data_IF_892793433739
#
_entry.id   IF_892793433739
#
_cell.length_a   1.000
_cell.length_b   1.000
_cell.length_c   1.000
_cell.angle_alpha   90.00
_cell.angle_beta   90.00
_cell.angle_gamma   90.00
#
_symmetry.space_group_name_H-M   'P 1'
#
loop_
_entity.id
_entity.type
_entity.pdbx_description
1 polymer ?
#
# COMPACT_ATOMS: atom_id res chain seq x y z
N UNK A 1 10.76 -29.19 1.98
CA UNK A 1 11.06 -28.53 2.85
C UNK A 1 9.79 -26.99 2.54
N UNK A 2 8.28 -26.90 3.34
CA UNK A 2 7.35 -26.30 2.99
C UNK A 2 8.02 -24.21 3.61
N UNK A 3 7.60 -23.77 2.54
CA UNK A 3 7.21 -22.35 2.80
C UNK A 3 6.13 -21.76 3.56
N UNK A 4 5.89 -21.88 4.46
CA UNK A 4 4.64 -21.61 5.08
C UNK A 4 5.38 -20.74 6.35
N UNK A 5 5.32 -19.02 5.97
CA UNK A 5 5.22 -18.37 7.00
C UNK A 5 4.97 -16.48 6.42
N UNK A 6 4.27 -16.11 6.54
CA UNK A 6 3.66 -14.54 6.71
C UNK A 6 2.27 -14.37 5.43
N UNK A 7 1.31 -15.12 5.13
CA UNK A 7 0.45 -14.80 4.89
C UNK A 7 -0.64 -14.69 5.73
N UNK A 8 -0.40 -14.05 6.50
CA UNK A 8 -1.23 -13.30 7.64
C UNK A 8 -1.90 -12.43 7.88
N UNK A 9 -2.04 -11.59 7.44
CA UNK A 9 -3.15 -10.02 7.46
C UNK A 9 -4.03 -9.61 6.65
N UNK A 10 -4.02 -10.23 5.60
CA UNK A 10 -4.74 -9.25 4.65
C UNK A 10 -5.35 -10.52 3.26
N UNK A 11 -5.86 -11.78 4.05
CA UNK A 11 -6.64 -12.92 3.59
C UNK A 11 -7.76 -13.08 4.61
N UNK A 12 -8.78 -12.99 3.77
CA UNK A 12 -10.33 -12.56 4.77
C UNK A 12 -10.62 -14.21 5.39
N UNK A 13 -9.51 -15.33 5.96
CA UNK A 13 -9.57 -15.65 6.72
C UNK A 13 -8.61 -15.47 7.84
N UNK A 14 -8.15 -14.67 8.73
CA UNK A 14 -8.10 -14.03 9.74
C UNK A 14 -9.08 -14.09 11.21
N UNK A 15 -9.61 -15.27 11.18
CA UNK A 15 -10.85 -15.24 12.16
C UNK A 15 -10.15 -15.50 13.53
N UNK A 16 -8.32 -15.99 13.66
CA UNK A 16 -8.35 -16.85 15.18
C UNK A 16 -7.10 -16.05 16.07
N UNK A 17 -6.44 -14.89 15.40
CA UNK A 17 -5.36 -14.75 16.08
C UNK A 17 -5.98 -13.13 16.89
N UNK A 18 -7.17 -12.83 17.25
CA UNK A 18 -7.29 -11.86 18.09
C UNK A 18 -7.80 -12.10 19.33
N UNK A 19 -6.83 -11.98 20.61
CA UNK A 19 -7.52 -12.44 22.25
C UNK A 19 -8.92 -11.32 22.01
N UNK A 20 -9.82 -11.89 22.81
CA UNK A 20 -10.89 -11.28 23.60
C UNK A 20 -10.56 -9.70 24.03
N UNK A 21 -10.78 -8.51 23.51
CA UNK A 21 -10.63 -7.27 23.99
C UNK A 21 -12.44 -7.02 23.73
N UNK A 22 -13.17 -7.20 24.66
CA UNK A 22 -14.81 -6.48 24.23
C UNK A 22 -15.24 -5.75 23.89
N UNK A 23 -14.47 -4.84 23.49
CA UNK A 23 -15.10 -3.67 23.02
C UNK A 23 -14.61 -2.80 21.25
N UNK A 24 -14.24 -4.26 20.52
CA UNK A 24 -13.71 -3.70 19.35
C UNK A 24 -14.71 -3.94 18.33
N UNK A 25 -15.25 -2.89 17.55
CA UNK A 25 -16.08 -3.48 16.23
C UNK A 25 -15.94 -4.65 15.55
N UNK A 26 -16.79 -5.33 14.93
CA UNK A 26 -16.60 -6.94 14.37
C UNK A 26 -16.54 -6.17 12.65
N UNK A 27 -15.90 -6.96 12.02
CA UNK A 27 -15.34 -6.79 10.80
C UNK A 27 -16.47 -6.64 9.90
N UNK A 28 -17.86 -6.89 10.08
CA UNK A 28 -18.92 -6.38 9.57
C UNK A 28 -19.32 -5.07 10.05
N UNK A 29 -19.15 -4.79 11.27
CA UNK A 29 -19.32 -3.22 11.27
C UNK A 29 -18.58 -2.23 11.09
N UNK A 30 -17.39 -2.49 10.49
CA UNK A 30 -16.56 -2.01 9.58
C UNK A 30 -17.20 -1.02 8.09
N UNK A 31 -18.09 -0.85 8.10
CA UNK A 31 -18.27 -0.42 6.85
C UNK A 31 -17.08 0.66 5.95
N UNK A 32 -16.63 0.32 4.97
CA UNK A 32 -16.27 1.09 4.15
C UNK A 32 -16.64 2.66 3.96
N UNK A 33 -15.77 3.60 4.04
CA UNK A 33 -16.28 5.34 4.11
C UNK A 33 -17.00 5.09 2.52
N UNK A 34 -17.89 4.62 2.37
CA UNK A 34 -18.66 4.38 0.54
C UNK A 34 -18.93 5.61 -0.32
N UNK A 35 -19.64 6.27 0.22
CA UNK A 35 -20.33 7.29 -0.58
C UNK A 35 -20.02 8.94 -0.39
N UNK A 36 -18.20 9.19 0.10
CA UNK A 36 -17.46 10.30 -0.19
C UNK A 36 -16.55 10.36 -0.64
N UNK A 37 -15.68 10.29 -1.32
CA UNK A 37 -14.97 10.12 -2.14
C UNK A 37 -14.50 11.81 -1.96
N UNK A 38 -13.86 11.73 -0.91
CA UNK A 38 -13.39 13.30 -1.02
C UNK A 38 -11.89 13.78 -1.33
N UNK A 39 -11.77 14.48 -1.58
CA UNK A 39 -10.00 14.68 -2.03
C UNK A 39 -9.36 14.83 -0.82
N UNK A 40 -8.58 14.37 -0.61
CA UNK A 40 -7.07 14.15 0.44
C UNK A 40 -6.32 13.80 -0.10
N UNK A 41 -5.53 15.22 0.77
CA UNK A 41 -3.85 15.48 0.66
C UNK A 41 -3.47 14.35 1.25
N UNK A 42 -2.11 14.29 0.98
CA UNK A 42 -0.79 13.42 1.56
C UNK A 42 -0.88 13.15 2.87
N UNK A 43 -1.03 14.80 3.44
CA UNK A 43 -0.80 14.66 4.75
C UNK A 43 -2.12 14.39 5.57
N UNK A 44 -3.20 14.46 4.97
CA UNK A 44 -4.49 13.88 5.19
C UNK A 44 -4.69 12.27 5.38
N UNK A 45 -4.04 12.05 4.35
CA UNK A 45 -3.86 10.71 4.22
C UNK A 45 -3.06 9.89 5.25
N UNK A 46 -1.50 10.86 5.89
CA UNK A 46 -0.80 10.24 6.52
C UNK A 46 -1.56 10.39 8.32
N UNK A 47 -2.39 11.46 8.27
CA UNK A 47 -2.95 11.10 9.80
C UNK A 47 -4.18 10.52 9.38
N UNK A 48 -5.24 10.26 8.43
CA UNK A 48 -6.20 8.87 8.58
C UNK A 48 -5.37 7.74 8.61
N UNK A 49 -4.55 7.81 8.02
CA UNK A 49 -3.54 5.83 8.44
C UNK A 49 -3.20 5.86 10.06
N UNK A 50 -2.74 6.97 10.23
CA UNK A 50 -1.99 7.15 12.10
C UNK A 50 -3.38 6.81 12.92
N UNK A 51 -4.14 7.66 12.73
CA UNK A 51 -5.37 7.70 13.44
C UNK A 51 -6.00 5.94 13.47
N UNK A 52 -6.18 5.38 11.97
CA UNK A 52 -6.71 3.94 11.56
C UNK A 52 -5.58 2.84 12.29
N UNK A 53 -4.44 3.36 12.57
CA UNK A 53 -3.25 2.50 13.09
C UNK A 53 -3.56 2.62 14.53
N UNK A 54 -4.00 3.34 15.35
CA UNK A 54 -4.19 3.47 16.81
C UNK A 54 -5.26 2.90 17.09
N UNK A 55 -6.46 3.23 16.34
CA UNK A 55 -8.03 2.89 16.78
C UNK A 55 -8.10 1.31 15.99
N UNK A 56 -7.77 0.80 15.52
CA UNK A 56 -7.70 -0.59 14.17
C UNK A 56 -6.63 -1.34 14.55
N UNK A 57 -5.20 -0.99 14.02
CA UNK A 57 -4.26 -1.63 14.13
C UNK A 57 -3.86 -1.97 15.65
N UNK A 58 -4.03 -1.44 16.62
CA UNK A 58 -3.84 -1.44 17.68
C UNK A 58 -2.02 -0.60 18.25
N UNK A 59 -1.35 -0.33 17.17
CA UNK A 59 0.24 -0.36 17.07
C UNK A 59 0.74 -0.64 15.84
N UNK A 60 1.52 0.37 15.15
CA UNK A 60 2.44 0.04 14.37
C UNK A 60 3.33 -1.37 14.58
N UNK A 61 3.45 -1.82 13.22
CA UNK A 61 4.77 -3.30 13.37
C UNK A 61 6.38 -2.22 13.43
N UNK A 62 7.51 -3.27 13.83
CA UNK A 62 8.29 -2.63 13.49
C UNK A 62 8.79 -1.98 11.99
N UNK A 63 9.84 -0.83 12.16
CA UNK A 63 10.19 -0.15 10.68
C UNK A 63 10.55 -1.29 9.58
N UNK A 64 11.21 -2.47 10.21
CA UNK A 64 11.95 -4.01 9.39
C UNK A 64 11.10 -4.80 8.69
N UNK A 65 9.90 -4.76 9.71
CA UNK A 65 8.58 -5.46 9.61
C UNK A 65 7.53 -4.46 8.30
N UNK A 66 7.66 -3.45 8.54
CA UNK A 66 6.95 -2.37 7.91
C UNK A 66 7.42 -2.50 6.57
N UNK A 67 9.09 -2.53 6.02
CA UNK A 67 9.67 -2.48 4.88
C UNK A 67 9.39 -4.13 4.46
N UNK A 68 9.79 -5.15 5.22
CA UNK A 68 9.19 -6.71 4.52
C UNK A 68 7.60 -6.71 4.06
N UNK A 69 6.53 -6.37 4.66
CA UNK A 69 5.74 -5.76 4.01
C UNK A 69 5.64 -5.33 3.05
N UNK A 70 5.98 -4.06 2.83
CA UNK A 70 6.26 -3.65 1.57
C UNK A 70 6.40 -4.44 0.32
N UNK A 71 7.76 -4.95 0.53
CA UNK A 71 8.31 -5.90 -0.46
C UNK A 71 7.27 -6.96 -0.78
N UNK A 72 6.40 -7.66 0.23
CA UNK A 72 5.53 -8.35 -0.11
C UNK A 72 4.38 -7.73 -0.83
N UNK A 73 3.83 -6.58 -0.68
CA UNK A 73 2.78 -5.95 -1.56
C UNK A 73 3.47 -5.47 -3.00
N UNK A 74 4.46 -4.87 -3.08
CA UNK A 74 5.38 -4.83 -4.56
C UNK A 74 5.27 -6.11 -5.37
N UNK A 75 5.62 -6.98 -4.69
CA UNK A 75 5.73 -8.78 -4.88
C UNK A 75 3.99 -8.80 -5.82
N UNK A 76 2.90 -8.77 -5.17
CA UNK A 76 1.37 -8.92 -5.44
C UNK A 76 1.35 -8.33 -6.26
N UNK A 77 1.46 -7.31 -6.22
CA UNK A 77 1.62 -6.09 -7.61
C UNK A 77 2.11 -6.40 -9.06
N UNK A 78 3.36 -6.91 -8.36
CA UNK A 78 4.09 -7.40 -10.07
C UNK A 78 3.63 -8.65 -10.65
N UNK A 79 3.42 -9.61 -9.45
CA UNK A 79 2.56 -10.68 -10.05
C UNK A 79 1.51 -10.52 -10.72
N UNK A 80 0.54 -9.56 -10.55
CA UNK A 80 -0.91 -9.08 -11.28
C UNK A 80 -0.35 -8.27 -12.55
N UNK A 81 0.71 -7.62 -12.46
CA UNK A 81 1.14 -7.20 -13.67
C UNK A 81 1.34 -8.17 -15.02
N UNK A 82 2.44 -8.80 -14.59
CA UNK A 82 3.08 -10.31 -15.20
C UNK A 82 1.83 -11.06 -15.89
N UNK A 83 0.79 -11.03 -15.17
CA UNK A 83 -0.55 -12.07 -16.10
C UNK A 83 -1.34 -10.79 -16.46
N UNK A 84 -1.59 -9.37 -16.14
CA UNK A 84 -2.60 -8.94 -16.93
C UNK A 84 -1.74 -8.59 -18.60
N UNK A 85 -0.41 -7.94 -18.25
CA UNK A 85 0.03 -7.67 -19.41
C UNK A 85 1.52 -8.10 -20.00
N UNK A 86 1.79 -9.75 -19.47
CA UNK A 86 3.04 -10.20 -19.49
C UNK A 86 2.31 -11.04 -20.06
N UNK A 87 3.35 -12.60 -20.17
CA UNK A 87 2.93 -13.64 -20.61
C UNK A 87 2.58 -14.72 -19.79
N UNK A 88 2.45 -14.17 -18.20
CA UNK A 88 1.87 -15.98 -17.57
C UNK A 88 0.40 -15.42 -17.41
N UNK A 89 -0.61 -16.33 -17.22
CA UNK A 89 -1.78 -16.64 -17.12
C UNK A 89 -2.03 -16.57 -15.82
N UNK A 90 -3.39 -15.99 -15.43
CA UNK A 90 -4.16 -16.13 -14.01
C UNK A 90 -4.39 -17.73 -13.73
N UNK A 91 -4.25 -17.79 -12.58
CA UNK A 91 -4.60 -18.82 -12.00
C UNK A 91 -6.15 -19.14 -11.47
N UNK A 92 -6.86 -20.65 -11.06
CA UNK A 92 -7.46 -20.20 -10.62
C UNK A 92 -7.91 -19.21 -8.93
N UNK A 93 -6.75 -19.69 -8.75
CA UNK A 93 -6.62 -18.49 -7.31
C UNK A 93 -6.88 -17.04 -6.97
N UNK A 94 -6.41 -16.66 -8.11
CA UNK A 94 -6.20 -15.16 -8.66
C UNK A 94 -7.50 -14.47 -8.57
N UNK A 95 -8.32 -15.42 -9.06
CA UNK A 95 -9.21 -14.28 -9.28
C UNK A 95 -9.89 -13.50 -8.33
N UNK A 96 -9.55 -13.30 -6.89
CA UNK A 96 -9.63 -12.47 -6.24
C UNK A 96 -9.02 -11.21 -5.88
N UNK A 97 -7.91 -11.34 -6.38
CA UNK A 97 -6.75 -10.00 -6.63
C UNK A 97 -7.19 -8.74 -7.70
N UNK A 98 -7.43 -7.67 -6.95
CA UNK A 98 -7.28 -6.32 -7.64
C UNK A 98 -5.65 -5.97 -7.86
N UNK A 99 -6.03 -5.23 -8.96
CA UNK A 99 -4.46 -4.25 -9.24
C UNK A 99 -4.72 -3.24 -8.13
N UNK A 100 -6.33 -2.44 -8.00
CA UNK A 100 -6.44 -1.22 -7.02
C UNK A 100 -5.71 -1.34 -5.51
N UNK A 101 -6.42 -2.55 -5.59
CA UNK A 101 -6.50 -2.93 -3.95
C UNK A 101 -4.63 -3.12 -3.58
N UNK A 102 -3.66 -3.88 -4.32
CA UNK A 102 -2.41 -4.35 -4.12
C UNK A 102 -1.16 -2.52 -4.40
N UNK A 103 -2.15 -1.80 -5.36
CA UNK A 103 -1.73 -0.38 -5.29
C UNK A 103 -2.11 0.05 -3.72
N UNK A 104 -3.37 -0.58 -3.71
CA UNK A 104 -3.24 0.67 -2.28
C UNK A 104 -2.85 0.42 -1.31
N UNK A 105 -2.73 -0.57 -0.71
CA UNK A 105 -1.56 -1.70 0.13
C UNK A 105 -0.23 -1.29 0.26
N UNK A 106 0.55 -0.76 -1.15
CA UNK A 106 1.66 -0.34 -1.17
C UNK A 106 1.41 1.02 -0.89
N UNK A 107 0.74 1.51 -0.58
CA UNK A 107 0.55 3.05 -0.37
C UNK A 107 0.18 3.17 1.35
N UNK A 108 -0.68 2.18 1.88
CA UNK A 108 -0.95 2.08 2.82
C UNK A 108 0.28 1.92 3.98
N UNK A 109 0.87 0.74 3.43
CA UNK A 109 1.99 0.30 4.14
C UNK A 109 2.99 1.64 4.30
N UNK A 110 3.60 2.44 3.16
CA UNK A 110 4.61 3.20 2.68
C UNK A 110 4.13 4.49 3.60
N UNK A 111 3.04 4.69 3.45
CA UNK A 111 2.73 5.78 4.87
C UNK A 111 2.88 5.54 5.85
N UNK A 112 2.45 3.72 6.63
CA UNK A 112 2.67 3.56 8.02
C UNK A 112 4.50 3.84 8.00
N UNK A 113 5.24 3.75 7.10
CA UNK A 113 6.80 3.72 7.14
C UNK A 113 7.21 5.14 7.38
N UNK A 114 6.22 5.82 6.71
CA UNK A 114 6.78 7.70 6.69
C UNK A 114 6.17 7.81 8.10
N UNK A 115 5.03 7.81 8.60
CA UNK A 115 4.74 8.17 9.61
C UNK A 115 5.53 7.78 10.87
N UNK A 116 6.13 6.77 11.21
CA UNK A 116 6.99 6.14 11.70
C UNK A 116 8.36 6.66 11.90
N UNK A 117 9.23 7.30 10.78
CA UNK A 117 10.12 7.55 10.33
C UNK A 117 10.17 9.03 10.67
N UNK A 118 8.50 10.22 10.29
CA UNK A 118 8.47 11.03 10.83
C UNK A 118 8.67 12.10 9.28
N UNK A 119 8.71 11.31 8.53
CA UNK A 119 8.93 11.44 6.85
C UNK A 119 7.22 12.47 6.14
N UNK A 120 7.32 13.59 6.18
CA UNK A 120 6.04 14.72 5.37
C UNK A 120 6.36 13.81 4.06
N UNK A 121 5.34 13.45 3.52
CA UNK A 121 5.16 13.03 1.83
C UNK A 121 4.84 14.14 1.25
N UNK A 122 4.21 14.90 1.92
CA UNK A 122 3.93 16.16 0.90
C UNK A 122 5.30 16.76 0.44
N UNK A 123 6.04 17.32 1.51
CA UNK A 123 7.30 17.73 1.43
C UNK A 123 8.03 16.80 0.44
N UNK A 124 8.50 15.55 0.68
CA UNK A 124 9.10 14.57 -0.08
C UNK A 124 8.87 14.64 -0.94
N UNK A 125 7.57 14.45 -1.73
CA UNK A 125 7.23 14.25 -3.06
C UNK A 125 7.37 16.00 -4.03
N UNK A 126 7.28 16.88 -3.06
CA UNK A 126 7.39 18.50 -4.04
C UNK A 126 8.94 18.41 -4.39
N UNK A 127 9.97 17.56 -2.98
CA UNK A 127 11.23 18.21 -3.11
C UNK A 127 11.91 16.91 -4.58
N UNK A 128 11.40 15.80 -4.57
CA UNK A 128 11.77 15.11 -5.34
C UNK A 128 11.44 15.48 -6.71
N UNK A 129 9.81 15.73 -6.96
CA UNK A 129 9.75 16.85 -8.46
C UNK A 129 10.36 17.73 -8.76
N UNK A 130 10.56 18.75 -7.88
CA UNK A 130 11.84 19.77 -8.38
C UNK A 130 13.17 19.04 -9.05
N UNK A 131 13.67 18.45 -7.74
CA UNK A 131 15.27 17.30 -8.66
C UNK A 131 15.08 16.38 -10.01
N UNK A 132 13.71 16.21 -9.80
CA UNK A 132 13.49 15.17 -11.61
C UNK A 132 13.43 16.12 -12.50
N UNK A 133 12.76 17.42 -12.47
CA UNK A 133 12.29 18.78 -13.17
C UNK A 133 14.00 19.21 -13.50
N UNK A 134 14.72 19.51 -12.83
CA UNK A 134 16.17 19.89 -13.15
C UNK A 134 17.18 19.17 -13.82
N UNK A 135 17.08 17.76 -13.71
CA UNK A 135 17.52 16.57 -13.79
C UNK A 135 17.03 16.48 -15.30
N UNK A 136 16.32 15.71 -15.88
CA UNK A 136 15.82 15.38 -16.51
C UNK A 136 14.94 16.36 -17.58
N UNK A 137 14.55 17.21 -17.35
CA UNK A 137 13.23 18.17 -18.23
C UNK A 137 14.55 18.23 -19.66
N UNK A 138 15.47 18.44 -19.71
CA UNK A 138 16.19 18.15 -21.09
C UNK A 138 16.45 17.71 -22.13
N UNK A 139 16.84 16.50 -21.06
CA UNK A 139 17.43 15.20 -21.60
C UNK A 139 16.04 14.07 -21.67
N UNK A 140 15.14 14.41 -21.57
CA UNK A 140 13.68 13.82 -21.84
C UNK A 140 13.11 15.00 -23.63
N UNK A 141 12.81 15.90 -23.34
CA UNK A 141 12.84 17.29 -24.48
C UNK A 141 13.58 16.39 -25.58
N UNK A 142 15.31 15.93 -24.99
CA UNK A 142 15.41 15.74 -26.81
C UNK A 142 15.88 14.54 -27.17
N UNK A 143 14.58 13.67 -26.17
CA UNK A 143 15.36 11.93 -26.64
C UNK A 143 14.05 11.94 -27.57
N UNK A 144 14.81 11.50 -28.90
CA UNK A 144 14.03 10.72 -30.14
C UNK A 144 12.90 9.82 -29.85
N UNK A 145 13.11 9.31 -28.70
CA UNK A 145 12.24 7.78 -28.38
C UNK A 145 10.94 8.34 -27.85
N UNK A 146 10.61 9.64 -26.75
CA UNK A 146 10.39 10.20 -26.40
C UNK A 146 9.22 11.04 -27.29
N UNK A 147 9.63 11.45 -28.34
CA UNK A 147 8.68 12.46 -29.51
C UNK A 147 7.88 11.90 -29.81
N UNK A 148 6.06 12.58 -30.27
CA UNK A 148 4.94 11.88 -30.63
C UNK A 148 4.99 10.89 -32.12
#
# INVERSE_FOLDING_TARGET
>A
MERHLLVFLFSSSCTTFWPNFPDKPTMSEIKPPAENLQEVTLRELQSKVDSWIKEIGVRYFSELTNLAMLMEEVGELSRIFARTYGDQSFKKSDAAYSLSDEMADILFVLVCLANQTGVDLTKAMFENLAKKTDRDAERHRNNPKLQP
#
